data_IF_038283162224
#
_entry.id   IF_038283162224
#
_cell.length_a   1.000
_cell.length_b   1.000
_cell.length_c   1.000
_cell.angle_alpha   90.00
_cell.angle_beta   90.00
_cell.angle_gamma   90.00
#
_symmetry.space_group_name_H-M   'P 1'
#
loop_
_entity.id
_entity.type
_entity.pdbx_description
1 polymer ?
#
# COMPACT_ATOMS: atom_id res chain seq x y z
N UNK A 1 -51.38 10.08 15.29
CA UNK A 1 -50.15 9.82 15.67
C UNK A 1 -50.05 8.58 15.61
N UNK A 2 -50.82 7.40 16.24
CA UNK A 2 -50.67 5.86 16.61
C UNK A 2 -50.67 5.48 15.23
N UNK A 3 -51.37 5.70 13.97
CA UNK A 3 -51.54 4.61 13.12
C UNK A 3 -50.58 4.69 11.99
N UNK A 4 -50.11 6.45 11.99
CA UNK A 4 -49.00 6.42 11.07
C UNK A 4 -47.86 5.95 11.90
N UNK A 5 -47.49 5.82 12.57
CA UNK A 5 -46.06 5.34 13.32
C UNK A 5 -46.29 3.57 12.98
N UNK A 6 -47.75 3.33 12.63
CA UNK A 6 -47.77 0.98 12.59
C UNK A 6 -47.45 1.32 11.14
N UNK A 7 -47.47 1.73 10.36
CA UNK A 7 -46.92 1.80 8.92
C UNK A 7 -45.48 2.62 8.49
N UNK A 8 -45.41 3.24 9.24
CA UNK A 8 -44.07 4.03 8.99
C UNK A 8 -42.39 3.37 9.29
N UNK A 9 -42.96 2.60 10.64
CA UNK A 9 -42.17 1.63 11.17
C UNK A 9 -41.90 0.42 9.81
N UNK A 10 -42.48 -0.30 9.89
CA UNK A 10 -42.26 -1.28 8.82
C UNK A 10 -42.17 -1.21 7.46
N UNK A 11 -42.38 -0.04 6.94
CA UNK A 11 -41.76 0.96 5.84
C UNK A 11 -40.03 1.56 6.08
N UNK A 12 -39.73 1.46 7.12
CA UNK A 12 -38.69 1.89 7.32
C UNK A 12 -37.57 0.76 7.48
N UNK A 13 -38.05 0.05 8.06
CA UNK A 13 -37.30 -1.64 8.43
C UNK A 13 -36.86 -1.88 6.91
N UNK A 14 -37.74 -2.31 5.95
CA UNK A 14 -38.29 -2.88 4.80
C UNK A 14 -37.12 -1.51 3.78
N UNK A 15 -36.79 -0.60 3.99
CA UNK A 15 -35.71 0.59 3.11
C UNK A 15 -34.51 0.14 4.01
N UNK A 16 -34.25 -0.34 4.99
CA UNK A 16 -33.00 -0.62 5.69
C UNK A 16 -32.31 -1.96 5.33
N UNK A 17 -33.28 -2.66 4.95
CA UNK A 17 -33.31 -4.01 4.33
C UNK A 17 -32.69 -4.37 2.51
N UNK A 18 -33.60 -3.16 2.19
CA UNK A 18 -33.03 -2.66 0.83
C UNK A 18 -31.67 -2.13 0.50
N UNK A 19 -31.19 -1.31 1.03
CA UNK A 19 -29.85 -0.96 1.12
C UNK A 19 -28.80 -1.29 1.86
N UNK A 20 -29.09 -2.60 2.81
CA UNK A 20 -28.32 -3.26 3.47
C UNK A 20 -27.24 -3.79 2.85
N UNK A 21 -27.90 -4.54 1.41
CA UNK A 21 -27.49 -5.34 0.17
C UNK A 21 -26.27 -4.48 -0.43
N UNK A 22 -26.31 -3.09 -0.86
CA UNK A 22 -25.93 -2.07 -1.50
C UNK A 22 -24.26 -2.01 -1.00
N UNK A 23 -24.06 -2.35 -0.13
CA UNK A 23 -22.21 -2.16 0.62
C UNK A 23 -21.56 -3.94 -0.04
N UNK A 24 -21.62 -4.07 -1.33
CA UNK A 24 -20.70 -5.05 -1.84
C UNK A 24 -19.27 -4.13 -1.71
N UNK A 25 -18.12 -4.21 -0.66
CA UNK A 25 -16.60 -4.03 -0.77
C UNK A 25 -16.71 -4.72 -2.11
N UNK A 26 -16.00 -3.46 -3.08
CA UNK A 26 -15.17 -4.11 -3.93
C UNK A 26 -14.04 -5.02 -3.41
N UNK A 27 -14.20 -6.18 -3.79
CA UNK A 27 -12.55 -6.42 -3.51
C UNK A 27 -11.48 -5.69 -4.42
N UNK A 28 -10.88 -4.73 -4.11
CA UNK A 28 -10.09 -3.98 -4.53
C UNK A 28 -8.69 -4.96 -4.72
N UNK A 29 -8.01 -5.53 -5.99
CA UNK A 29 -6.37 -6.13 -5.93
C UNK A 29 -6.15 -5.40 -4.90
N UNK A 30 -4.93 -6.67 -3.94
CA UNK A 30 -3.67 -5.83 -3.07
C UNK A 30 -3.15 -4.82 -4.30
N UNK A 31 -2.58 -3.93 -3.41
CA UNK A 31 -1.71 -2.94 -4.12
C UNK A 31 -0.45 -4.27 -4.57
N UNK A 32 0.02 -3.68 -5.61
CA UNK A 32 1.44 -4.33 -6.33
C UNK A 32 2.42 -4.36 -4.95
N UNK A 33 3.09 -4.63 -5.62
CA UNK A 33 4.30 -5.03 -4.54
C UNK A 33 5.49 -3.73 -5.16
N UNK A 34 6.16 -2.84 -3.96
CA UNK A 34 6.78 -2.43 -4.30
C UNK A 34 8.39 -3.17 -4.69
N UNK A 35 8.64 -2.10 -6.03
CA UNK A 35 9.90 -2.16 -6.43
C UNK A 35 10.92 -2.86 -6.31
N UNK A 36 11.48 -3.79 -6.15
CA UNK A 36 12.61 -4.07 -5.27
C UNK A 36 14.06 -3.82 -6.50
N UNK A 37 15.33 -2.97 -5.76
CA UNK A 37 16.15 -2.53 -6.46
C UNK A 37 17.58 -3.07 -5.71
N UNK A 38 18.35 -3.09 -6.33
CA UNK A 38 19.41 -4.04 -5.92
C UNK A 38 20.89 -2.87 -5.75
N UNK A 39 19.95 -0.55 -6.41
CA UNK A 39 21.07 0.24 -6.10
C UNK A 39 22.00 -0.03 -4.94
N UNK A 40 21.60 -0.16 -3.37
CA UNK A 40 22.18 0.24 -2.51
C UNK A 40 23.85 -1.16 -2.82
N UNK A 41 23.23 -2.42 -2.97
CA UNK A 41 24.41 -3.16 -2.87
C UNK A 41 25.53 -2.89 -4.31
N UNK A 42 24.99 -2.21 -5.34
CA UNK A 42 25.88 -2.13 -6.12
C UNK A 42 26.92 -0.69 -5.54
N UNK A 43 26.06 0.44 -5.47
CA UNK A 43 26.84 1.41 -4.51
C UNK A 43 27.95 1.03 -3.66
N UNK A 44 27.72 0.53 -2.87
CA UNK A 44 27.98 -0.78 -1.70
C UNK A 44 29.57 -0.94 -2.63
N UNK A 45 29.13 -1.70 -3.32
CA UNK A 45 30.59 -2.54 -4.27
C UNK A 45 31.29 -1.51 -4.98
N UNK A 46 30.85 -0.27 -5.54
CA UNK A 46 31.58 0.67 -6.45
C UNK A 46 32.23 1.35 -5.53
N UNK A 47 31.41 1.74 -3.83
CA UNK A 47 32.50 2.53 -3.41
C UNK A 47 33.68 1.84 -2.61
N UNK A 48 33.59 -0.01 -2.58
CA UNK A 48 34.75 -0.46 -2.14
C UNK A 48 35.58 -0.47 -3.16
N UNK A 49 35.29 -0.78 -4.54
CA UNK A 49 36.26 -0.46 -5.60
C UNK A 49 37.11 0.59 -5.64
N UNK A 50 36.03 1.70 -5.15
CA UNK A 50 36.89 3.32 -5.32
C UNK A 50 38.18 3.09 -4.18
N UNK A 51 37.44 2.70 -2.70
CA UNK A 51 38.24 2.86 -1.96
C UNK A 51 39.61 2.19 -2.00
N UNK A 52 39.61 0.68 -2.53
CA UNK A 52 40.41 0.21 -3.24
C UNK A 52 41.55 0.39 -4.06
N UNK A 53 40.69 1.01 -4.91
CA UNK A 53 41.50 1.95 -6.22
C UNK A 53 42.35 3.26 -5.56
N UNK A 54 41.87 4.08 -4.56
CA UNK A 54 42.19 4.66 -4.19
C UNK A 54 43.83 4.56 -2.94
N UNK A 55 43.20 3.55 -2.30
CA UNK A 55 44.50 2.90 -1.46
C UNK A 55 45.62 2.25 -2.69
N UNK A 56 45.50 1.71 -3.72
CA UNK A 56 46.14 1.40 -4.76
C UNK A 56 47.30 2.92 -5.42
N UNK A 57 46.09 3.99 -5.57
CA UNK A 57 47.27 4.76 -5.87
C UNK A 57 48.01 5.45 -5.09
N UNK A 58 47.56 5.54 -4.01
CA UNK A 58 48.75 6.06 -3.13
C UNK A 58 49.48 5.45 -2.34
N UNK A 59 49.49 3.86 -2.18
CA UNK A 59 50.39 2.87 -2.56
C UNK A 59 51.67 3.02 -3.38
N UNK A 60 51.18 3.36 -4.69
CA UNK A 60 52.08 3.16 -5.88
C UNK A 60 52.91 5.16 -5.92
N UNK A 61 52.45 5.78 -5.05
CA UNK A 61 52.87 7.44 -5.37
C UNK A 61 53.84 7.46 -4.32
N UNK A 62 53.65 7.05 -2.92
CA UNK A 62 53.87 7.15 -1.89
C UNK A 62 55.59 6.85 -1.61
#
# INVERSE_FOLDING_TARGET
MKTLNFVAFPLLTLLFIAISHLGHAQDLPSPAPSPTSDGTTIDQGIAYILMLVALGITYMIH
#
